data_IF_094281699526
#
_entry.id   IF_094281699526
#
_cell.length_a   1.000
_cell.length_b   1.000
_cell.length_c   1.000
_cell.angle_alpha   90.00
_cell.angle_beta   90.00
_cell.angle_gamma   90.00
#
_symmetry.space_group_name_H-M   'P 1'
#
loop_
_entity.id
_entity.type
_entity.pdbx_description
1 polymer ?
#
# COMPACT_ATOMS: atom_id res chain seq x y z
N UNK A 1 -3.86 0.88 7.35
CA UNK A 1 -2.65 0.79 8.39
C UNK A 1 -2.02 1.16 7.28
N UNK A 2 -1.25 2.36 7.39
CA UNK A 2 -0.37 2.77 5.78
C UNK A 2 1.43 2.08 6.64
N UNK A 3 2.20 1.67 5.50
CA UNK A 3 3.30 1.11 5.70
C UNK A 3 4.27 1.66 7.39
N UNK A 4 4.05 2.93 7.56
CA UNK A 4 4.86 3.71 8.14
C UNK A 4 4.04 3.17 9.44
N UNK A 5 2.37 3.29 9.57
CA UNK A 5 2.26 2.94 11.24
C UNK A 5 1.90 1.10 10.93
N UNK A 6 2.43 0.28 10.33
CA UNK A 6 3.10 -1.24 10.50
C UNK A 6 4.16 -0.84 10.79
N UNK A 7 4.85 -0.68 10.31
CA UNK A 7 6.59 -0.68 10.97
C UNK A 7 6.77 -0.43 12.01
N UNK A 8 6.02 0.40 12.54
CA UNK A 8 5.85 1.27 13.99
C UNK A 8 5.27 0.11 14.69
N UNK A 9 4.24 -0.45 14.67
CA UNK A 9 3.70 -1.39 15.25
C UNK A 9 4.09 -2.84 15.40
N UNK A 10 5.02 -3.01 14.36
CA UNK A 10 6.13 -3.98 13.97
C UNK A 10 7.25 -4.05 14.86
N UNK A 11 7.68 -3.08 15.14
CA UNK A 11 9.02 -2.93 15.90
C UNK A 11 8.39 -2.42 17.62
N UNK A 12 7.72 -2.04 17.84
CA UNK A 12 6.85 -2.31 19.19
C UNK A 12 6.63 -3.65 19.11
N UNK A 13 5.85 -4.89 18.61
CA UNK A 13 5.76 -6.02 18.78
C UNK A 13 7.30 -7.05 18.95
N UNK A 14 8.32 -6.65 18.43
CA UNK A 14 9.32 -7.13 18.45
C UNK A 14 10.11 -7.24 19.45
N UNK A 15 9.74 -6.24 20.56
CA UNK A 15 10.70 -5.83 22.11
C UNK A 15 10.15 -7.00 22.49
N UNK A 16 8.62 -8.00 22.27
CA UNK A 16 7.91 -8.74 23.16
C UNK A 16 8.44 -10.03 22.63
N UNK A 17 9.03 -10.30 21.29
CA UNK A 17 9.25 -11.58 21.08
C UNK A 17 11.25 -11.32 20.64
N UNK A 18 12.06 -10.82 20.92
CA UNK A 18 13.52 -10.47 20.14
C UNK A 18 14.11 -11.49 19.48
N UNK A 19 13.64 -12.96 20.21
CA UNK A 19 14.29 -14.20 19.53
C UNK A 19 13.32 -14.99 18.02
N UNK A 20 12.09 -14.27 17.87
CA UNK A 20 11.92 -14.44 17.11
C UNK A 20 12.09 -13.12 15.61
N UNK A 21 13.04 -12.38 16.02
CA UNK A 21 13.41 -11.62 14.91
C UNK A 21 14.75 -11.28 15.48
N UNK A 22 15.65 -12.23 15.65
CA UNK A 22 16.72 -12.10 15.71
C UNK A 22 17.98 -11.51 15.23
N UNK A 23 17.85 -12.43 13.90
CA UNK A 23 18.28 -11.81 12.62
C UNK A 23 17.33 -11.18 11.66
N UNK A 24 18.25 -10.21 10.58
CA UNK A 24 17.62 -9.41 10.03
C UNK A 24 17.14 -10.03 8.92
N UNK A 25 17.39 -11.56 8.24
CA UNK A 25 16.39 -12.00 7.48
C UNK A 25 15.00 -12.32 8.04
N UNK A 26 14.55 -13.00 9.29
CA UNK A 26 13.49 -13.76 10.41
C UNK A 26 12.62 -12.10 10.11
N UNK A 27 13.17 -10.96 10.93
CA UNK A 27 12.67 -9.85 11.01
C UNK A 27 12.16 -9.60 9.05
N UNK A 28 12.94 -9.67 8.41
CA UNK A 28 12.51 -9.06 6.99
C UNK A 28 11.15 -9.78 6.85
N UNK A 29 11.24 -11.42 7.06
CA UNK A 29 10.13 -12.43 6.66
C UNK A 29 8.42 -11.71 7.56
N UNK A 30 9.34 -11.51 8.51
CA UNK A 30 7.58 -11.46 9.43
C UNK A 30 6.64 -9.91 9.15
N UNK A 31 7.93 -9.09 8.44
CA UNK A 31 7.47 -7.90 8.45
C UNK A 31 6.53 -7.69 7.06
N UNK A 32 7.55 -8.51 5.69
CA UNK A 32 7.02 -8.60 4.87
C UNK A 32 5.46 -9.89 4.56
N UNK A 33 5.20 -10.74 5.73
CA UNK A 33 4.51 -11.37 5.86
C UNK A 33 3.07 -10.66 6.39
N UNK A 34 2.96 -9.93 7.40
CA UNK A 34 2.17 -8.83 8.10
C UNK A 34 2.00 -7.22 6.44
N UNK A 35 2.53 -7.56 6.01
CA UNK A 35 1.97 -6.59 4.76
C UNK A 35 0.40 -7.11 4.26
N UNK A 36 -0.14 -5.88 3.02
CA UNK A 36 -0.87 -6.35 2.72
C UNK A 36 -0.64 -6.86 1.20
N UNK A 37 -1.66 -8.22 0.85
CA UNK A 37 -1.27 -8.91 -0.18
C UNK A 37 -0.65 -8.04 -1.57
N UNK A 38 -1.40 -6.72 -1.94
CA UNK A 38 -0.95 -6.05 -3.42
C UNK A 38 0.21 -5.51 -2.69
N UNK A 39 0.80 -5.35 -1.60
CA UNK A 39 2.63 -4.57 -1.21
C UNK A 39 3.16 -5.92 -1.45
N UNK A 40 3.27 -6.93 -0.61
CA UNK A 40 3.33 -8.38 -0.95
C UNK A 40 4.01 -8.69 -2.04
N UNK A 41 3.00 -9.15 -2.83
CA UNK A 41 3.00 -9.26 -4.81
C UNK A 41 4.08 -7.91 -4.90
N UNK A 42 3.97 -6.79 -5.09
CA UNK A 42 5.32 -6.31 -5.55
C UNK A 42 6.23 -6.06 -4.91
N UNK A 43 6.71 -6.59 -3.22
CA UNK A 43 7.83 -6.31 -3.25
C UNK A 43 8.34 -8.16 -3.05
N UNK A 44 7.86 -9.12 -3.61
CA UNK A 44 8.17 -10.43 -3.28
C UNK A 44 9.33 -11.19 -4.24
N UNK A 45 9.76 -10.22 -5.50
CA UNK A 45 10.76 -10.63 -6.46
C UNK A 45 12.06 -9.73 -5.71
N UNK A 46 12.16 -8.55 -4.83
CA UNK A 46 12.57 -8.03 -4.26
C UNK A 46 14.21 -8.82 -3.45
N UNK A 47 15.25 -8.46 -3.76
CA UNK A 47 16.22 -8.88 -2.88
C UNK A 47 16.72 -7.34 -1.86
N UNK A 48 16.39 -7.53 -0.55
CA UNK A 48 16.60 -6.79 0.56
C UNK A 48 17.77 -6.93 1.13
N UNK A 49 18.83 -6.16 1.66
CA UNK A 49 20.33 -6.43 2.38
C UNK A 49 19.84 -6.12 3.82
N UNK A 50 19.17 -5.32 4.19
CA UNK A 50 18.56 -5.55 5.64
C UNK A 50 17.04 -4.90 5.89
N UNK A 51 16.48 -5.23 7.17
CA UNK A 51 15.11 -4.96 7.02
C UNK A 51 15.14 -3.61 6.54
N UNK A 52 15.38 -2.30 6.92
CA UNK A 52 15.82 -0.90 6.67
C UNK A 52 15.11 -0.85 5.07
N UNK A 53 16.19 -1.75 3.80
CA UNK A 53 15.81 -1.52 2.78
C UNK A 53 14.67 -1.89 2.27
N UNK A 54 13.64 -2.76 3.42
CA UNK A 54 12.55 -3.69 2.65
C UNK A 54 11.93 -2.71 3.12
N UNK A 55 11.84 -1.87 3.99
CA UNK A 55 11.04 -0.86 4.81
C UNK A 55 10.62 0.05 3.66
N UNK A 56 12.05 0.89 3.20
CA UNK A 56 11.65 1.95 2.26
C UNK A 56 11.44 1.28 1.33
N UNK A 57 11.77 0.19 0.36
CA UNK A 57 10.69 -0.03 -0.83
C UNK A 57 9.28 -0.06 -0.29
N UNK A 58 9.17 -0.73 0.53
CA UNK A 58 7.90 -0.49 0.89
C UNK A 58 6.94 0.58 0.83
N UNK A 59 7.43 1.41 1.61
CA UNK A 59 7.02 2.96 1.43
C UNK A 59 6.94 3.70 0.16
N UNK A 60 8.23 3.45 -0.89
CA UNK A 60 8.00 3.95 -2.35
C UNK A 60 7.06 3.29 -2.81
N UNK A 61 6.84 2.16 -2.86
CA UNK A 61 5.75 1.28 -3.34
C UNK A 61 4.36 1.77 -3.30
N UNK A 62 3.86 1.82 -1.65
CA UNK A 62 3.02 2.62 -1.39
C UNK A 62 2.82 4.04 -1.91
N UNK A 63 3.42 4.63 -1.84
CA UNK A 63 3.53 6.19 -2.64
C UNK A 63 3.18 6.28 -4.23
N UNK A 64 3.86 5.40 -4.85
CA UNK A 64 3.57 5.05 -6.30
C UNK A 64 2.14 4.57 -6.57
N UNK A 65 1.62 3.62 -5.85
CA UNK A 65 0.37 3.22 -5.90
C UNK A 65 -0.62 4.28 -5.35
N UNK A 66 -0.51 5.05 -4.53
CA UNK A 66 -1.12 6.45 -4.53
C UNK A 66 -1.74 7.59 -5.60
N UNK A 67 0.09 7.60 -6.42
CA UNK A 67 0.10 8.54 -7.02
C UNK A 67 -0.72 8.03 -8.60
N UNK A 68 -0.62 6.51 -8.58
CA UNK A 68 -1.21 5.96 -9.69
C UNK A 68 -2.64 6.14 -9.65
N UNK A 69 -3.19 6.05 -8.31
CA UNK A 69 -5.06 6.43 -8.21
C UNK A 69 -5.47 7.44 -8.11
N UNK A 70 -4.38 8.12 -8.12
CA UNK A 70 -4.85 9.99 -7.76
C UNK A 70 -5.03 10.03 -9.55
N UNK A 71 -4.02 9.57 -10.28
CA UNK A 71 -4.15 9.83 -11.66
C UNK A 71 -5.09 9.40 -12.13
N UNK A 72 -5.88 7.98 -11.91
CA UNK A 72 -6.49 7.39 -12.42
C UNK A 72 -8.16 8.25 -12.03
N UNK A 73 -8.30 8.66 -10.99
CA UNK A 73 -9.17 9.88 -10.67
C UNK A 73 -9.21 11.10 -11.49
N UNK A 74 -8.25 11.32 -11.95
CA UNK A 74 -8.74 12.52 -12.70
C UNK A 74 -8.92 12.42 -14.21
N UNK A 75 -8.60 11.58 -14.98
CA UNK A 75 -8.90 10.57 -15.80
C UNK A 75 -10.25 9.76 -15.84
N UNK A 76 -11.55 9.40 -14.62
CA UNK A 76 -12.16 8.97 -15.16
C UNK A 76 -13.39 10.08 -15.42
N UNK A 77 -13.60 10.47 -16.35
CA UNK A 77 -14.78 11.54 -16.25
C UNK A 77 -15.84 11.20 -15.80
N UNK A 78 -16.31 12.24 -14.78
CA UNK A 78 -17.57 11.74 -13.74
C UNK A 78 -18.52 11.79 -14.53
N UNK A 79 -19.50 10.79 -14.43
CA UNK A 79 -20.77 10.40 -15.37
C UNK A 79 -21.42 12.34 -15.12
N UNK A 80 -21.47 12.90 -15.83
CA UNK A 80 -22.31 13.96 -15.23
C UNK A 80 -23.97 13.29 -15.17
N UNK A 81 -24.19 12.98 -13.87
CA UNK A 81 -25.78 12.67 -13.42
C UNK A 81 -26.44 14.08 -13.82
N UNK A 82 -26.80 14.39 -15.19
CA UNK A 82 -27.58 15.09 -15.82
C UNK A 82 -28.84 14.50 -15.85
N UNK A 83 -29.77 15.33 -14.78
CA UNK A 83 -31.02 14.85 -14.97
C UNK A 83 -32.35 14.40 -15.96
N UNK A 84 -32.53 13.69 -16.08
CA UNK A 84 -34.33 13.27 -16.79
C UNK A 84 -35.00 14.93 -16.88
N UNK A 85 -34.78 14.61 -18.06
CA UNK A 85 -36.24 15.72 -18.48
C UNK A 85 -36.03 16.09 -20.60
N UNK A 86 -36.38 14.98 -21.90
CA UNK A 86 -37.07 15.97 -23.05
C UNK A 86 -37.82 16.84 -22.89
N UNK A 87 -37.85 18.00 -23.23
CA UNK A 87 -39.22 19.00 -23.39
C UNK A 87 -39.56 18.28 -24.62
N UNK A 88 -40.70 18.06 -24.56
CA UNK A 88 -41.91 18.17 -24.86
C UNK A 88 -42.04 19.58 -26.24
N UNK A 89 -42.10 19.15 -27.16
CA UNK A 89 -42.43 20.83 -28.07
C UNK A 89 -44.10 20.49 -28.51
N UNK A 90 -44.55 21.10 -27.79
CA UNK A 90 -45.41 22.30 -27.94
C UNK A 90 -45.91 22.69 -29.24
N UNK A 91 -46.83 22.03 -29.84
CA UNK A 91 -47.54 22.47 -31.17
C UNK A 91 -48.30 21.39 -31.87
#
# INVERSE_FOLDING_TARGET
MTVTEYRDKFLQLARYAPTEVAEDSDKQEHFMEGLRDTLQLQLMNGHYNNFNHLVDRALLTEQKSREIEDRKRKFTPTPTNGSNRPRQPQQ
#
